data_IF_585461651476
#
_entry.id   IF_585461651476
#
_cell.length_a   1.000
_cell.length_b   1.000
_cell.length_c   1.000
_cell.angle_alpha   90.00
_cell.angle_beta   90.00
_cell.angle_gamma   90.00
#
_symmetry.space_group_name_H-M   'P 1'
#
loop_
_entity.id
_entity.type
_entity.pdbx_description
1 polymer ?
#
# COMPACT_ATOMS: atom_id res chain seq x y z
N UNK A 1 -21.10 -0.70 -30.63
CA UNK A 1 -19.83 -1.07 -30.31
C UNK A 1 -19.13 0.33 -29.94
N UNK A 2 -19.15 1.21 -30.05
CA UNK A 2 -18.54 2.22 -29.07
C UNK A 2 -18.81 2.78 -28.01
N UNK A 3 -19.98 2.20 -27.58
CA UNK A 3 -20.76 2.97 -26.57
C UNK A 3 -20.66 1.42 -25.13
N UNK A 4 -20.08 0.62 -25.65
CA UNK A 4 -20.22 -0.41 -24.48
C UNK A 4 -18.87 -0.43 -24.20
N UNK A 5 -18.02 0.12 -24.78
CA UNK A 5 -15.90 0.33 -24.83
C UNK A 5 -16.26 0.90 -22.82
N UNK A 6 -17.41 2.11 -23.27
CA UNK A 6 -16.83 3.18 -22.25
C UNK A 6 -17.70 2.57 -20.33
N UNK A 7 -18.37 1.62 -20.12
CA UNK A 7 -19.02 0.81 -18.91
C UNK A 7 -17.69 -0.16 -18.23
N UNK A 8 -16.89 -0.36 -18.87
CA UNK A 8 -16.09 -1.33 -18.34
C UNK A 8 -15.00 -0.67 -17.61
N UNK A 9 -15.07 1.09 -17.08
CA UNK A 9 -13.99 1.57 -17.02
C UNK A 9 -14.62 1.94 -15.00
N UNK A 10 -15.68 1.61 -14.43
CA UNK A 10 -15.97 1.47 -13.34
C UNK A 10 -14.88 0.52 -12.36
N UNK A 11 -13.78 1.23 -11.80
CA UNK A 11 -13.08 0.96 -10.89
C UNK A 11 -13.66 0.24 -10.12
N UNK A 12 -13.44 -0.81 -9.26
CA UNK A 12 -14.42 -1.96 -8.27
C UNK A 12 -13.83 -1.16 -6.99
N UNK A 13 -14.14 0.32 -6.54
CA UNK A 13 -13.41 1.03 -5.51
C UNK A 13 -15.17 0.14 -4.76
N UNK A 14 -15.07 -0.77 -3.66
CA UNK A 14 -15.92 -1.10 -2.62
C UNK A 14 -16.12 0.54 -1.81
N UNK A 15 -16.88 1.12 -2.51
CA UNK A 15 -17.07 2.23 -1.83
C UNK A 15 -18.33 1.62 -0.88
N UNK A 16 -18.36 1.73 0.83
CA UNK A 16 -18.82 1.33 1.81
C UNK A 16 -18.55 3.04 2.29
N UNK A 17 -19.59 4.20 1.75
CA UNK A 17 -19.81 5.50 2.50
C UNK A 17 -20.69 5.42 3.13
N UNK A 18 -20.49 5.07 4.35
CA UNK A 18 -20.79 5.88 5.49
C UNK A 18 -20.42 7.21 5.84
N UNK A 19 -20.87 7.78 5.83
CA UNK A 19 -20.44 9.33 6.52
C UNK A 19 -20.38 8.90 8.10
N UNK A 20 -19.57 8.66 9.00
CA UNK A 20 -19.42 8.55 10.13
C UNK A 20 -18.43 9.81 10.70
N UNK A 21 -19.47 10.48 11.36
CA UNK A 21 -18.35 11.81 12.09
C UNK A 21 -17.44 11.52 13.75
N UNK A 22 -16.51 10.63 13.31
CA UNK A 22 -15.98 10.35 14.45
C UNK A 22 -14.65 11.60 15.20
N UNK A 23 -14.87 11.98 16.04
CA UNK A 23 -13.55 12.60 16.96
C UNK A 23 -12.93 11.97 17.67
N UNK A 24 -11.57 11.30 17.39
CA UNK A 24 -10.91 11.13 18.59
C UNK A 24 -10.55 12.35 19.12
N UNK A 25 -9.86 12.19 20.56
CA UNK A 25 -9.35 13.29 21.15
C UNK A 25 -8.09 12.87 21.66
N UNK A 26 -7.59 14.22 21.41
CA UNK A 26 -5.95 14.12 22.07
C UNK A 26 -5.65 14.09 23.58
N UNK A 27 -4.36 13.60 23.91
CA UNK A 27 -4.28 14.20 25.38
C UNK A 27 -4.60 15.33 25.94
N UNK A 28 -5.09 16.26 25.45
CA UNK A 28 -5.34 17.74 26.21
C UNK A 28 -6.86 17.98 25.96
N UNK A 29 -8.09 17.02 25.29
CA UNK A 29 -9.29 17.09 25.02
C UNK A 29 -9.76 18.20 23.27
N UNK A 30 -8.92 17.73 22.40
CA UNK A 30 -8.87 18.35 21.19
C UNK A 30 -9.21 16.98 20.14
N UNK A 31 -10.34 17.11 19.77
CA UNK A 31 -10.65 16.31 18.51
C UNK A 31 -9.73 16.20 17.75
N UNK A 32 -8.96 14.90 17.14
CA UNK A 32 -8.34 14.37 16.33
C UNK A 32 -8.84 13.97 15.07
N UNK A 33 -8.30 14.77 13.69
CA UNK A 33 -9.20 14.57 12.58
C UNK A 33 -8.04 13.76 11.98
N UNK A 34 -8.31 12.76 11.09
CA UNK A 34 -7.53 12.18 9.99
C UNK A 34 -8.39 12.31 8.72
N UNK A 35 -7.75 13.03 8.05
CA UNK A 35 -8.43 13.32 6.34
C UNK A 35 -7.41 12.41 5.54
N UNK A 36 -9.02 11.83 4.60
CA UNK A 36 -8.64 11.00 3.82
C UNK A 36 -8.25 11.13 2.32
N UNK A 37 -7.38 11.13 1.67
CA UNK A 37 -7.45 10.78 0.05
C UNK A 37 -7.28 9.36 -0.30
N UNK A 38 -7.91 8.88 -1.07
CA UNK A 38 -7.12 8.13 -2.54
C UNK A 38 -7.70 8.06 -4.22
N UNK A 39 -6.83 7.37 -4.40
CA UNK A 39 -6.77 7.31 -6.56
C UNK A 39 -6.30 6.13 -6.78
N UNK A 40 -6.69 5.82 -7.47
CA UNK A 40 -5.72 4.32 -8.70
C UNK A 40 -6.53 4.62 -9.84
N UNK A 41 -5.44 4.15 -10.86
CA UNK A 41 -5.31 4.40 -12.34
C UNK A 41 -5.01 3.43 -12.83
N UNK A 42 -5.19 2.35 -13.79
CA UNK A 42 -4.56 1.64 -14.65
C UNK A 42 -3.53 1.92 -15.23
N UNK A 43 -3.29 3.12 -15.32
CA UNK A 43 -2.11 3.61 -16.15
C UNK A 43 -2.19 3.16 -18.01
N UNK A 44 -1.30 2.15 -18.46
CA UNK A 44 -1.49 2.14 -19.61
C UNK A 44 -1.29 0.66 -20.14
N UNK A 45 -1.94 0.05 -18.76
CA UNK A 45 -1.83 -1.62 -18.82
C UNK A 45 -2.93 -1.96 -19.07
N UNK A 46 -3.67 -3.18 -19.58
CA UNK A 46 -4.76 -3.48 -20.08
C UNK A 46 -5.74 -3.91 -18.70
N UNK A 47 -4.89 -4.08 -17.27
CA UNK A 47 -6.18 -4.91 -16.01
C UNK A 47 -5.35 -3.95 -15.03
N UNK A 48 -6.55 -3.37 -14.65
CA UNK A 48 -6.02 -3.15 -13.13
C UNK A 48 -5.57 -4.22 -11.67
N UNK A 49 -4.43 -4.35 -11.62
CA UNK A 49 -4.48 -5.22 -10.72
C UNK A 49 -3.91 -4.67 -9.43
N UNK A 50 -3.77 -3.50 -9.21
CA UNK A 50 -3.92 -2.75 -7.85
C UNK A 50 -5.29 -2.99 -7.42
N UNK A 51 -4.95 -3.53 -6.00
CA UNK A 51 -6.04 -3.06 -5.21
C UNK A 51 -6.02 -2.19 -4.42
N UNK A 52 -6.81 -1.72 -4.04
CA UNK A 52 -7.10 -0.77 -2.01
C UNK A 52 -7.99 -0.37 -1.48
N UNK A 53 -8.12 -0.11 -0.27
CA UNK A 53 -9.03 -0.29 0.70
C UNK A 53 -8.41 0.98 1.99
N UNK A 54 -9.66 2.14 2.53
CA UNK A 54 -9.34 2.56 2.95
C UNK A 54 -11.02 3.33 3.88
N UNK A 55 -10.90 3.01 5.02
CA UNK A 55 -11.89 3.18 5.92
C UNK A 55 -11.49 3.92 8.13
N UNK A 56 -12.22 5.18 8.09
CA UNK A 56 -12.91 4.78 9.42
C UNK A 56 -13.78 3.87 10.11
N UNK A 57 -13.14 3.12 11.56
CA UNK A 57 -14.18 2.41 12.03
C UNK A 57 -15.24 2.91 12.70
N UNK A 58 -15.74 2.75 13.67
CA UNK A 58 -16.75 2.73 14.91
C UNK A 58 -16.06 3.06 16.14
N UNK A 59 -14.96 2.16 16.25
CA UNK A 59 -13.53 2.16 17.31
C UNK A 59 -13.12 3.48 17.44
N UNK A 60 -13.11 4.09 16.56
CA UNK A 60 -12.17 5.04 16.06
C UNK A 60 -10.53 4.63 15.50
N UNK A 61 -10.59 3.28 15.06
CA UNK A 61 -9.65 3.25 14.08
C UNK A 61 -9.54 3.66 12.67
N UNK A 62 -8.89 3.84 11.78
CA UNK A 62 -8.38 4.29 10.30
C UNK A 62 -7.49 2.89 9.84
N UNK A 63 -8.27 2.10 8.76
CA UNK A 63 -7.65 0.99 8.47
C UNK A 63 -7.13 1.36 6.68
N UNK A 64 -6.22 1.51 6.69
CA UNK A 64 -5.31 2.13 5.21
C UNK A 64 -4.68 0.45 4.58
N UNK A 65 -5.19 0.04 3.35
CA UNK A 65 -4.28 -1.13 3.08
C UNK A 65 -3.96 -0.72 1.01
N UNK A 66 -2.88 -1.30 1.05
CA UNK A 66 -2.67 -1.48 -0.39
C UNK A 66 -2.26 -2.70 -1.08
N UNK A 67 -2.72 -3.38 -1.90
CA UNK A 67 -1.91 -4.80 -2.17
C UNK A 67 -1.84 -4.22 -4.22
N UNK A 68 0.00 -4.31 -4.46
CA UNK A 68 0.00 -4.22 -6.05
C UNK A 68 -0.35 -5.43 -6.50
N UNK A 69 -0.73 -6.32 -7.33
CA UNK A 69 -0.99 -7.92 -7.64
C UNK A 69 0.07 -7.94 -8.98
N UNK A 70 0.51 -9.10 -8.94
CA UNK A 70 1.45 -9.61 -9.64
C UNK A 70 0.82 -11.08 -10.32
N UNK A 71 1.68 -11.50 -11.84
CA UNK A 71 1.16 -12.52 -12.02
C UNK A 71 0.35 -13.00 -13.49
N UNK A 72 0.50 -13.73 -14.40
CA UNK A 72 -0.32 -13.68 -15.47
C UNK A 72 -1.61 -13.67 -15.74
N UNK A 73 -2.54 -13.26 -17.00
CA UNK A 73 -3.84 -13.00 -16.95
C UNK A 73 -4.44 -12.71 -16.10
N UNK A 74 -5.19 -13.09 -15.22
CA UNK A 74 -5.76 -12.50 -14.06
C UNK A 74 -5.65 -12.87 -12.32
N UNK A 75 -4.44 -12.98 -12.76
CA UNK A 75 -3.95 -13.71 -11.20
C UNK A 75 -3.60 -12.71 -10.05
N UNK A 76 -2.97 -11.92 -10.67
CA UNK A 76 -2.36 -10.57 -9.95
C UNK A 76 -3.85 -9.73 -9.53
N UNK A 77 -4.67 -9.72 -10.26
CA UNK A 77 -5.87 -8.91 -9.77
C UNK A 77 -6.49 -9.78 -8.45
N UNK A 78 -6.63 -11.28 -9.07
CA UNK A 78 -7.56 -11.67 -7.83
C UNK A 78 -6.51 -12.22 -6.81
N UNK A 79 -5.54 -12.23 -6.98
CA UNK A 79 -4.47 -12.30 -5.92
C UNK A 79 -4.77 -10.97 -4.60
N UNK A 80 -4.55 -9.56 -5.57
CA UNK A 80 -4.68 -8.19 -4.58
C UNK A 80 -5.77 -8.37 -4.28
N UNK A 81 -7.32 -8.27 -5.18
CA UNK A 81 -8.89 -8.22 -4.61
C UNK A 81 -8.87 -9.12 -3.29
N UNK A 82 -8.33 -10.28 -3.63
CA UNK A 82 -8.33 -11.28 -2.56
C UNK A 82 -7.78 -10.95 -1.12
N UNK A 83 -6.20 -10.65 -1.26
CA UNK A 83 -5.87 -10.17 0.44
C UNK A 83 -6.48 -8.92 0.86
N UNK A 84 -7.24 -7.75 -0.09
CA UNK A 84 -7.76 -6.70 0.39
C UNK A 84 -8.84 -7.19 0.93
N UNK A 85 -9.93 -8.09 0.40
CA UNK A 85 -11.18 -8.24 0.91
C UNK A 85 -11.46 -8.69 2.30
N UNK A 86 -10.00 -9.74 2.53
CA UNK A 86 -10.15 -10.71 3.32
C UNK A 86 -9.44 -10.19 5.08
N UNK A 87 -8.44 -9.28 4.67
CA UNK A 87 -7.91 -8.51 5.75
C UNK A 87 -9.07 -7.45 5.93
N UNK A 88 -9.93 -6.92 5.13
CA UNK A 88 -10.68 -5.85 5.60
C UNK A 88 -11.87 -6.33 6.08
N UNK A 89 -12.50 -7.73 6.13
CA UNK A 89 -12.91 -8.91 6.69
C UNK A 89 -12.92 -8.89 8.12
N UNK A 90 -12.01 -9.35 7.96
CA UNK A 90 -11.73 -10.07 9.06
C UNK A 90 -10.97 -8.87 10.40
N UNK A 91 -10.30 -7.91 9.62
CA UNK A 91 -10.04 -6.50 10.74
C UNK A 91 -11.25 -6.17 11.83
N UNK A 92 -12.64 -6.87 11.10
CA UNK A 92 -13.84 -6.52 12.01
C UNK A 92 -14.07 -6.74 12.94
N UNK A 93 -13.04 -7.93 13.27
CA UNK A 93 -12.80 -8.55 14.76
C UNK A 93 -12.15 -7.75 15.65
N UNK A 94 -11.39 -6.71 15.16
CA UNK A 94 -10.42 -6.37 16.42
C UNK A 94 -11.02 -4.70 16.38
N UNK A 95 -11.10 -5.25 17.94
CA UNK A 95 -12.08 -4.20 19.26
C UNK A 95 -10.80 -3.33 19.48
N UNK A 96 -9.52 -3.80 20.08
CA UNK A 96 -8.55 -3.13 20.71
C UNK A 96 -7.67 -2.77 20.01
N UNK A 97 -7.00 -1.27 20.04
CA UNK A 97 -5.81 -1.05 19.31
C UNK A 97 -4.66 -1.64 19.39
N UNK A 98 -4.32 -2.06 20.92
CA UNK A 98 -3.45 -3.17 21.22
C UNK A 98 -3.45 -4.37 20.96
N UNK A 99 -4.58 -4.74 20.03
CA UNK A 99 -4.00 -6.08 19.31
C UNK A 99 -4.04 -6.83 18.02
N UNK A 100 -4.10 -4.92 17.67
CA UNK A 100 -3.50 -4.23 16.04
C UNK A 100 -1.87 -5.19 15.55
N UNK A 101 -0.94 -5.00 16.19
CA UNK A 101 0.28 -6.09 16.19
C UNK A 101 0.11 -7.20 15.74
N UNK A 102 -0.38 -8.13 16.83
CA UNK A 102 -0.93 -9.54 16.44
C UNK A 102 -1.47 -9.89 15.11
N UNK A 103 -2.60 -8.98 15.15
CA UNK A 103 -3.45 -9.25 14.39
C UNK A 103 -2.69 -9.17 12.99
N UNK A 104 -1.92 -8.06 12.68
CA UNK A 104 -1.79 -7.66 11.46
C UNK A 104 -0.43 -8.86 11.25
N UNK A 105 0.48 -9.63 12.18
CA UNK A 105 1.46 -10.36 11.98
C UNK A 105 0.38 -11.88 11.86
N UNK A 106 -0.33 -12.48 12.72
CA UNK A 106 -1.26 -13.46 12.10
C UNK A 106 -1.98 -13.54 10.40
N UNK A 107 -2.46 -12.12 10.51
CA UNK A 107 -3.25 -12.26 9.20
C UNK A 107 -1.92 -11.87 7.98
N UNK A 108 -0.90 -11.85 8.30
CA UNK A 108 -0.08 -11.55 6.75
C UNK A 108 -0.11 -13.26 6.38
N UNK A 109 0.61 -14.24 7.06
CA UNK A 109 0.89 -15.27 7.09
C UNK A 109 -0.55 -16.29 6.85
N UNK A 110 -2.00 -15.90 6.90
CA UNK A 110 -3.29 -16.04 6.59
C UNK A 110 -3.57 -16.11 4.72
N UNK A 111 -3.02 -14.31 5.04
CA UNK A 111 -3.18 -13.93 3.65
C UNK A 111 -2.60 -14.54 2.13
N UNK A 112 -1.33 -14.63 2.98
CA UNK A 112 -0.55 -15.55 2.15
C UNK A 112 -0.72 -16.82 1.72
N UNK A 113 -0.88 -17.83 2.67
CA UNK A 113 -1.36 -18.89 2.40
C UNK A 113 -3.01 -19.19 1.52
N UNK A 114 -3.95 -18.10 1.81
CA UNK A 114 -5.08 -17.98 1.25
C UNK A 114 -4.60 -17.32 -0.23
N UNK A 115 -3.68 -16.43 -0.72
CA UNK A 115 -3.42 -15.91 -1.88
C UNK A 115 -2.42 -17.43 -2.88
N UNK A 116 -1.50 -18.21 -1.88
CA UNK A 116 -0.89 -19.11 -2.94
C UNK A 116 -2.03 -20.51 -3.10
N UNK A 117 -3.05 -20.74 -2.40
CA UNK A 117 -4.13 -21.65 -3.07
C UNK A 117 -5.52 -21.73 -3.90
N UNK A 118 -5.06 -19.96 -4.79
CA UNK A 118 -5.86 -19.53 -5.14
C UNK A 118 -5.82 -20.43 -6.61
N UNK A 119 -7.18 -20.53 -7.34
CA UNK A 119 -7.31 -21.61 -8.55
C UNK A 119 -8.16 -21.02 -9.89
N UNK A 120 -7.32 -21.15 -10.68
CA UNK A 120 -8.00 -20.96 -12.00
C UNK A 120 -9.47 -22.00 -11.69
N UNK A 121 -10.51 -21.53 -13.06
CA UNK A 121 -11.95 -22.14 -13.25
C UNK A 121 -11.69 -23.58 -13.25
N UNK A 122 -10.48 -24.05 -13.65
CA UNK A 122 -10.37 -25.64 -13.77
C UNK A 122 -9.46 -26.67 -12.50
N UNK A 123 -9.57 -25.87 -11.56
CA UNK A 123 -8.44 -25.87 -10.27
C UNK A 123 -6.94 -26.24 -10.29
N UNK A 124 -6.64 -25.12 -11.59
CA UNK A 124 -4.95 -25.25 -11.59
C UNK A 124 -4.66 -23.86 -11.06
N UNK A 125 -3.40 -24.23 -10.26
CA UNK A 125 -2.96 -23.20 -9.10
C UNK A 125 -2.64 -21.75 -10.31
N UNK A 126 -3.27 -20.31 -9.73
CA UNK A 126 -3.24 -19.45 -10.56
C UNK A 126 -2.14 -19.03 -10.69
N UNK A 127 -1.06 -19.35 -9.74
CA UNK A 127 0.34 -18.19 -9.98
C UNK A 127 0.63 -17.30 -9.72
N UNK A 128 -0.42 -16.48 -9.24
CA UNK A 128 -0.50 -15.03 -8.99
C UNK A 128 0.15 -14.61 -7.20
N UNK A 129 0.26 -13.28 -7.43
CA UNK A 129 0.47 -13.38 -5.84
C UNK A 129 0.34 -11.53 -5.63
N UNK A 130 0.13 -10.83 -4.70
CA UNK A 130 0.52 -9.07 -4.81
C UNK A 130 1.70 -8.58 -3.33
N UNK A 131 1.81 -7.83 -3.39
CA UNK A 131 2.40 -6.68 -2.42
C UNK A 131 1.29 -6.09 -1.59
N UNK A 132 1.79 -6.15 0.08
CA UNK A 132 1.02 -5.77 1.03
C UNK A 132 1.60 -4.39 1.49
N UNK A 133 0.88 -3.60 1.94
CA UNK A 133 1.18 -2.11 2.68
C UNK A 133 0.07 -2.32 3.17
N UNK A 134 0.20 -2.26 4.56
CA UNK A 134 -1.07 -1.98 5.85
C UNK A 134 -0.99 -0.78 6.89
N UNK A 135 -1.91 -0.29 7.22
CA UNK A 135 -1.52 1.02 8.23
C UNK A 135 -2.96 0.73 8.84
N UNK A 136 -2.82 0.64 10.32
CA UNK A 136 -3.97 1.11 11.43
C UNK A 136 -3.80 2.33 12.41
N UNK A 137 -4.65 3.16 11.93
CA UNK A 137 -4.46 4.70 13.39
C UNK A 137 -5.61 4.47 13.89
N UNK A 138 -5.40 4.97 15.64
CA UNK A 138 -5.84 5.24 16.22
C UNK A 138 -5.20 6.10 17.35
N UNK A 139 -6.53 7.34 17.38
CA UNK A 139 -5.65 8.56 17.71
C UNK A 139 -4.33 9.33 17.23
N UNK A 140 -3.13 9.12 18.05
CA UNK A 140 -2.07 9.55 17.15
C UNK A 140 -0.66 8.29 16.92
N UNK A 141 -1.64 7.36 17.85
CA UNK A 141 -0.73 5.85 17.46
C UNK A 141 -0.91 5.65 15.89
N UNK A 142 0.06 4.47 15.26
CA UNK A 142 -0.06 4.25 13.70
C UNK A 142 0.72 2.41 14.71
N UNK A 143 0.16 1.64 13.86
CA UNK A 143 0.74 0.21 13.53
C UNK A 143 0.77 0.29 12.12
N UNK A 144 1.43 -0.62 11.13
CA UNK A 144 2.02 -1.25 9.70
C UNK A 144 2.31 -2.73 10.16
N UNK A 145 2.38 -3.11 8.91
CA UNK A 145 2.72 -4.25 8.05
C UNK A 145 2.76 -4.03 6.29
N UNK A 146 3.95 -4.59 6.28
CA UNK A 146 4.13 -4.96 4.63
C UNK A 146 4.86 -5.83 3.99
N UNK A 147 4.76 -6.40 2.89
CA UNK A 147 5.16 -7.33 2.43
C UNK A 147 5.34 -7.25 0.56
N UNK A 148 7.13 -6.94 0.23
CA UNK A 148 6.92 -6.90 -1.05
C UNK A 148 7.36 -5.05 -1.45
N UNK A 149 7.52 -4.66 -2.26
CA UNK A 149 8.21 -2.99 -3.00
C UNK A 149 6.75 -1.98 -2.12
N UNK A 150 5.61 -2.31 -2.66
CA UNK A 150 4.63 -1.33 -2.28
C UNK A 150 5.04 -0.53 -0.73
N UNK A 151 5.22 1.28 -0.99
CA UNK A 151 5.83 1.32 0.14
C UNK A 151 4.67 2.50 1.04
N UNK A 152 4.96 2.47 2.28
CA UNK A 152 4.84 3.55 3.39
C UNK A 152 5.26 4.54 3.62
N UNK A 153 5.44 6.51 3.36
CA UNK A 153 6.32 6.89 3.71
C UNK A 153 5.43 7.65 4.86
N UNK A 154 6.01 8.34 5.57
CA UNK A 154 6.07 9.56 6.79
C UNK A 154 6.24 10.53 6.12
N UNK A 155 5.24 12.07 5.85
CA UNK A 155 5.64 13.40 5.42
C UNK A 155 5.94 14.17 6.95
N UNK A 156 6.90 14.32 7.28
CA UNK A 156 7.17 15.84 8.51
C UNK A 156 8.26 16.45 8.25
N UNK A 157 7.53 17.96 9.21
CA UNK A 157 8.75 18.82 8.84
C UNK A 157 9.35 18.91 7.37
N UNK A 158 8.28 19.15 6.32
CA UNK A 158 8.98 19.06 5.07
C UNK A 158 10.15 18.14 4.26
N UNK A 159 10.07 16.99 5.14
CA UNK A 159 10.60 15.62 4.74
C UNK A 159 9.83 15.13 4.80
N UNK A 160 10.61 13.46 3.70
CA UNK A 160 9.75 12.40 3.35
C UNK A 160 10.74 11.01 3.77
N UNK A 161 10.20 10.19 3.81
CA UNK A 161 11.08 8.97 4.29
C UNK A 161 10.29 7.74 4.27
N UNK A 162 10.22 6.84 3.20
CA UNK A 162 10.04 5.30 3.69
C UNK A 162 10.39 4.59 4.83
N UNK A 163 9.06 4.05 5.82
CA UNK A 163 9.13 3.41 7.14
C UNK A 163 9.41 2.23 6.83
N UNK A 164 9.03 1.18 5.75
CA UNK A 164 9.24 0.38 5.34
C UNK A 164 10.94 -0.22 4.13
N UNK A 165 11.17 -1.46 3.74
CA UNK A 165 11.60 -1.89 3.22
C UNK A 165 11.01 -1.79 1.70
N UNK A 166 11.88 -2.26 0.61
CA UNK A 166 11.63 -2.81 -0.49
C UNK A 166 12.15 -4.01 -0.47
N UNK A 167 10.77 -5.52 -0.27
CA UNK A 167 11.26 -6.55 -0.18
C UNK A 167 11.89 -6.73 -1.33
N UNK A 168 12.75 -6.95 -2.24
CA UNK A 168 13.42 -7.13 -3.78
C UNK A 168 14.81 -7.58 -3.38
N UNK A 169 15.07 -8.33 -4.78
CA UNK A 169 16.62 -8.97 -4.44
C UNK A 169 17.99 -7.93 -4.21
N UNK A 170 17.69 -6.85 -4.64
CA UNK A 170 18.45 -5.37 -4.07
C UNK A 170 18.51 -5.37 -2.68
N UNK A 171 17.47 -5.52 -1.67
CA UNK A 171 17.78 -5.65 -0.43
C UNK A 171 18.59 -6.47 0.18
N UNK A 172 18.49 -8.15 -0.74
CA UNK A 172 20.05 -9.15 -0.17
C UNK A 172 21.44 -8.42 -0.71
N UNK A 173 21.24 -8.14 -1.94
CA UNK A 173 22.54 -7.59 -2.85
C UNK A 173 23.52 -6.83 -2.04
N UNK A 174 22.40 -5.36 -1.25
CA UNK A 174 22.89 -4.89 -0.29
C UNK A 174 23.48 -5.40 0.62
N UNK A 175 23.01 -6.31 1.38
CA UNK A 175 23.32 -7.50 2.43
C UNK A 175 24.60 -7.75 2.54
N UNK A 176 24.40 -8.57 1.37
CA UNK A 176 25.58 -9.12 1.46
C UNK A 176 26.92 -8.49 0.39
N UNK A 177 26.71 -7.35 -0.28
CA UNK A 177 27.68 -6.58 -0.29
C UNK A 177 28.26 -5.48 1.40
N UNK A 178 27.34 -5.65 1.65
CA UNK A 178 28.06 -5.05 3.58
C UNK A 178 29.08 -5.88 4.23
N UNK A 179 27.82 -7.47 4.63
CA UNK A 179 28.94 -8.15 4.82
C UNK A 179 30.34 -8.49 3.84
N UNK A 180 30.68 -8.03 2.89
CA UNK A 180 31.77 -8.26 1.94
C UNK A 180 31.85 -10.19 1.56
N UNK A 181 30.61 -9.95 1.42
CA UNK A 181 29.91 -11.63 0.81
C UNK A 181 29.97 -12.01 -0.69
N UNK A 182 30.29 -10.34 -0.80
CA UNK A 182 29.95 -10.03 -2.86
C UNK A 182 31.05 -8.93 -2.66
N UNK A 183 31.67 -8.90 -4.18
CA UNK A 183 32.14 -8.26 -4.14
C UNK A 183 31.24 -6.63 -5.30
N UNK A 184 31.79 -5.14 -5.18
CA UNK A 184 30.87 -4.29 -6.12
C UNK A 184 30.63 -5.07 -7.55
N UNK A 185 31.56 -5.52 -8.24
CA UNK A 185 31.78 -6.40 -9.75
C UNK A 185 30.92 -7.19 -9.70
N UNK A 186 30.53 -7.74 -8.55
CA UNK A 186 29.32 -9.43 -8.48
C UNK A 186 28.03 -8.40 -7.96
N UNK A 187 27.93 -7.70 -7.26
CA UNK A 187 26.66 -6.96 -7.42
C UNK A 187 26.49 -6.15 -8.68
N UNK A 188 27.16 -5.22 -9.67
CA UNK A 188 26.45 -4.97 -10.51
C UNK A 188 26.59 -5.99 -11.71
N UNK A 189 27.00 -7.24 -11.88
CA UNK A 189 26.49 -8.11 -12.48
C UNK A 189 24.98 -8.61 -12.21
N UNK A 190 24.71 -8.57 -11.31
CA UNK A 190 23.25 -8.98 -10.93
C UNK A 190 21.96 -7.62 -10.64
N UNK A 191 22.73 -6.45 -10.90
CA UNK A 191 21.86 -5.81 -10.93
C UNK A 191 20.70 -5.62 -11.99
N UNK A 192 20.72 -6.30 -12.65
CA UNK A 192 19.07 -6.74 -13.86
C UNK A 192 18.10 -7.41 -13.15
N UNK A 193 18.66 -8.22 -11.88
CA UNK A 193 17.82 -9.23 -11.11
C UNK A 193 17.20 -8.43 -9.88
N UNK A 194 17.76 -6.80 -9.37
CA UNK A 194 17.38 -6.54 -8.31
C UNK A 194 16.10 -6.01 -7.88
N UNK A 195 15.41 -5.68 -8.83
CA UNK A 195 13.97 -5.39 -8.66
C UNK A 195 13.04 -6.69 -8.70
N UNK A 196 13.45 -8.00 -8.43
CA UNK A 196 12.82 -8.89 -8.68
C UNK A 196 12.27 -9.19 -6.78
N UNK A 197 10.94 -9.39 -6.60
CA UNK A 197 10.79 -9.75 -5.47
C UNK A 197 10.83 -10.86 -4.90
N UNK A 198 11.45 -10.19 -3.43
CA UNK A 198 11.83 -12.03 -2.87
C UNK A 198 10.75 -12.50 -1.31
N UNK A 199 9.60 -11.45 -1.18
CA UNK A 199 8.73 -11.63 -0.43
C UNK A 199 7.78 -10.91 -0.95
N UNK A 200 6.58 -11.46 -1.07
CA UNK A 200 5.22 -11.28 -1.58
C UNK A 200 3.52 -12.01 -0.86
N UNK A 201 2.68 -11.78 -0.64
CA UNK A 201 1.48 -12.79 -0.63
C UNK A 201 1.41 -13.30 -1.80
N UNK A 202 1.27 -14.81 -1.61
CA UNK A 202 1.26 -16.00 -2.60
C UNK A 202 1.90 -16.74 -2.94
N UNK A 203 3.68 -16.70 -1.69
CA UNK A 203 4.89 -17.33 -1.88
C UNK A 203 3.99 -18.73 -0.72
N UNK A 204 2.60 -18.82 0.22
CA UNK A 204 3.00 -19.96 0.46
C UNK A 204 3.49 -20.41 2.28
N UNK A 205 5.12 -19.42 1.97
CA UNK A 205 5.54 -19.25 3.26
C UNK A 205 6.67 -18.34 3.53
N UNK A 206 5.87 -17.19 4.05
CA UNK A 206 6.08 -15.92 3.75
C UNK A 206 6.88 -15.90 5.26
N UNK A 207 8.36 -15.04 5.08
CA UNK A 207 9.12 -15.34 6.05
C UNK A 207 9.60 -13.48 6.39
N UNK A 208 9.74 -13.13 5.16
CA UNK A 208 10.05 -11.58 5.61
C UNK A 208 9.05 -10.46 5.58
N UNK A 209 8.67 -9.46 6.23
CA UNK A 209 7.77 -8.55 6.48
C UNK A 209 8.57 -7.32 7.14
N UNK A 210 8.36 -6.31 7.19
CA UNK A 210 8.32 -5.31 8.20
C UNK A 210 7.09 -4.80 9.00
N UNK A 211 7.22 -4.78 10.10
CA UNK A 211 6.18 -4.23 10.67
C UNK A 211 6.55 -3.65 12.35
N UNK A 212 5.24 -3.17 13.37
CA UNK A 212 6.53 -2.67 14.42
C UNK A 212 5.07 -2.99 15.48
N UNK A 213 5.84 -3.01 16.24
CA UNK A 213 5.32 -4.18 17.56
C UNK A 213 5.09 -2.73 18.81
N UNK A 214 5.53 -1.58 18.27
CA UNK A 214 5.32 -0.68 19.32
C UNK A 214 4.78 0.41 18.60
N UNK A 215 3.65 1.07 19.01
CA UNK A 215 3.38 2.31 18.00
C UNK A 215 3.93 3.24 17.63
N UNK A 216 3.96 3.49 16.39
CA UNK A 216 5.04 4.73 16.13
C UNK A 216 3.36 6.31 16.01
N UNK A 217 4.69 7.04 16.75
CA UNK A 217 3.07 8.31 17.10
C UNK A 217 3.62 9.81 16.18
N UNK A 218 2.16 9.53 16.13
CA UNK A 218 1.81 10.59 14.91
C UNK A 218 2.22 12.11 15.71
N UNK A 219 2.90 13.00 14.69
CA UNK A 219 2.46 14.71 15.02
C UNK A 219 1.61 15.40 14.07
N UNK A 220 1.15 16.30 15.21
CA UNK A 220 0.10 17.50 14.01
C UNK A 220 0.86 17.36 12.70
N UNK A 221 -0.01 17.26 11.36
CA UNK A 221 0.28 17.44 10.47
C UNK A 221 0.86 16.82 9.40
N UNK A 222 1.24 15.70 10.26
CA UNK A 222 1.81 14.29 9.54
C UNK A 222 0.90 13.96 8.47
N UNK A 223 1.84 13.37 7.36
CA UNK A 223 0.95 12.89 6.21
C UNK A 223 1.76 11.38 6.08
N UNK A 224 0.65 9.92 6.11
CA UNK A 224 1.14 9.34 5.57
C UNK A 224 0.45 8.96 4.23
N UNK A 225 1.34 8.58 3.60
CA UNK A 225 1.44 7.79 1.88
C UNK A 225 1.45 6.77 1.83
N UNK A 226 0.55 6.06 1.65
CA UNK A 226 0.87 4.46 0.59
C UNK A 226 0.88 4.56 -0.94
N UNK A 227 1.39 3.64 -1.15
CA UNK A 227 1.50 3.84 -2.36
C UNK A 227 2.12 2.46 -3.03
N UNK A 228 1.68 2.13 -4.60
CA UNK A 228 2.68 0.82 -5.78
C UNK A 228 3.57 1.38 -6.12
N UNK A 229 4.08 0.85 -6.98
CA UNK A 229 5.52 0.49 -7.50
C UNK A 229 5.51 1.90 -8.51
N UNK A 230 4.15 2.07 -9.14
CA UNK A 230 3.72 2.72 -9.91
C UNK A 230 3.88 4.10 -10.09
N UNK A 231 3.67 4.57 -8.83
CA UNK A 231 4.16 6.08 -8.16
C UNK A 231 5.73 6.10 -7.96
N UNK A 232 6.51 5.81 -7.57
CA UNK A 232 7.73 5.97 -6.81
C UNK A 232 8.37 5.71 -7.50
N UNK A 233 8.51 4.84 -8.60
CA UNK A 233 9.15 4.17 -10.19
C UNK A 233 8.85 5.67 -11.01
N UNK A 234 7.78 6.74 -10.87
CA UNK A 234 7.67 7.83 -11.66
C UNK A 234 8.22 9.19 -11.35
N UNK A 235 7.83 9.28 -9.67
CA UNK A 235 8.04 10.47 -9.51
C UNK A 235 9.39 10.25 -7.92
N UNK A 236 10.27 10.99 -7.60
CA UNK A 236 11.38 10.91 -7.05
C UNK A 236 10.59 11.53 -5.85
N UNK A 237 10.95 11.68 -4.50
CA UNK A 237 10.78 11.63 -3.15
C UNK A 237 10.38 13.43 -3.36
N UNK A 238 11.21 14.45 -3.95
CA UNK A 238 11.07 15.52 -3.60
C UNK A 238 10.06 15.99 -4.71
N UNK A 239 9.49 15.41 -5.45
CA UNK A 239 8.49 15.60 -6.70
C UNK A 239 7.02 15.17 -6.31
N UNK A 240 7.13 14.03 -5.00
CA UNK A 240 6.17 13.63 -4.49
C UNK A 240 5.53 14.47 -2.97
N UNK A 241 6.85 14.74 -2.36
CA UNK A 241 6.86 15.81 -1.17
C UNK A 241 6.13 17.36 -1.96
N UNK A 242 6.96 17.92 -3.64
CA UNK A 242 6.21 19.16 -3.40
C UNK A 242 4.81 19.24 -3.93
N UNK A 243 3.91 17.77 -4.42
CA UNK A 243 2.54 17.54 -4.54
C UNK A 243 1.84 17.61 -2.98
N UNK A 244 2.32 16.46 -2.40
CA UNK A 244 2.16 16.27 -1.08
C UNK A 244 1.41 17.52 -0.02
N UNK A 245 2.83 18.24 -0.05
CA UNK A 245 2.65 19.64 1.10
C UNK A 245 1.48 20.71 0.27
N UNK A 246 0.71 20.46 -0.70
CA UNK A 246 -0.38 21.40 -0.83
C UNK A 246 -1.24 21.42 0.48
N UNK A 247 -0.70 22.56 0.79
CA UNK A 247 -2.09 22.70 1.98
C UNK A 247 -3.52 23.27 1.56
N UNK A 248 -4.01 23.42 0.84
CA UNK A 248 -5.13 24.43 -0.16
C UNK A 248 -5.87 23.67 -0.53
N UNK A 249 -5.46 22.40 -0.72
CA UNK A 249 -6.69 21.23 -1.37
C UNK A 249 -6.58 19.87 -0.83
N UNK A 250 -7.70 19.14 -0.39
CA UNK A 250 -7.98 18.57 0.50
C UNK A 250 -7.41 16.91 0.02
N UNK A 251 -6.80 16.13 0.66
CA UNK A 251 -6.26 14.98 0.95
C UNK A 251 -6.81 14.10 -0.79
N UNK A 252 -7.95 14.49 -0.91
CA UNK A 252 -8.70 13.44 -2.13
C UNK A 252 -8.06 14.59 -3.33
N UNK A 253 -7.96 15.44 -3.44
CA UNK A 253 -7.56 16.38 -4.93
C UNK A 253 -5.88 15.94 -4.91
N UNK A 254 -5.39 16.05 -3.53
CA UNK A 254 -3.83 15.55 -4.07
C UNK A 254 -3.54 14.16 -4.64
N UNK A 255 -4.26 13.20 -4.08
CA UNK A 255 -4.12 11.82 -4.42
C UNK A 255 -4.28 11.80 -6.13
N UNK A 256 -5.35 12.51 -6.37
CA UNK A 256 -5.93 12.70 -7.68
C UNK A 256 -4.36 13.26 -8.78
N UNK A 257 -4.67 14.31 -7.90
CA UNK A 257 -3.23 15.30 -8.43
C UNK A 257 -1.71 14.10 -9.29
N UNK A 258 -1.35 13.12 -7.15
CA UNK A 258 -0.58 12.29 -7.94
C UNK A 258 -0.51 11.49 -8.81
N UNK A 259 -1.30 10.76 -9.24
CA UNK A 259 -2.11 10.05 -10.32
C UNK A 259 -2.34 11.09 -11.95
N UNK A 260 -2.36 12.40 -11.86
CA UNK A 260 -2.66 13.07 -12.77
C UNK A 260 -0.84 13.06 -13.00
N UNK A 261 -0.25 13.39 -12.47
CA UNK A 261 1.11 14.27 -12.73
C UNK A 261 1.80 12.83 -13.43
N UNK A 262 1.85 11.42 -12.59
CA UNK A 262 2.50 10.18 -12.85
C UNK A 262 1.73 9.99 -14.45
N UNK A 263 0.87 10.09 -14.66
CA UNK A 263 0.11 10.37 -16.42
C UNK A 263 0.78 11.14 -17.24
N UNK A 264 0.92 12.16 -16.87
CA UNK A 264 1.78 13.63 -17.43
C UNK A 264 2.99 13.52 -17.92
N UNK A 265 3.73 12.69 -17.01
CA UNK A 265 5.55 12.42 -17.42
C UNK A 265 5.42 10.91 -18.19
N UNK A 266 4.19 10.32 -17.93
CA UNK A 266 4.48 8.83 -19.06
C UNK A 266 4.40 8.54 -20.33
N UNK A 267 5.47 8.76 -20.75
CA UNK A 267 5.82 8.42 -22.31
C UNK A 267 5.71 7.03 -22.60
N UNK A 268 5.87 5.87 -22.34
CA UNK A 268 5.16 4.75 -22.64
C UNK A 268 5.14 3.54 -21.32
N UNK A 269 4.47 2.92 -21.07
CA UNK A 269 4.18 1.44 -20.19
C UNK A 269 3.95 2.29 -19.02
N UNK A 270 3.27 3.11 -18.27
CA UNK A 270 2.86 3.06 -16.82
C UNK A 270 2.15 2.35 -16.45
N UNK A 271 2.29 1.73 -15.21
CA UNK A 271 1.93 0.42 -14.36
C UNK A 271 0.65 0.99 -13.67
N UNK A 272 0.03 -0.10 -13.20
CA UNK A 272 -0.84 0.60 -12.51
C UNK A 272 -0.61 1.40 -10.98
N UNK A 273 -0.93 2.67 -10.82
CA UNK A 273 -0.36 3.39 -9.94
C UNK A 273 -1.92 3.81 -8.94
N UNK A 274 -1.47 3.35 -7.39
CA UNK A 274 -2.41 3.40 -5.80
C UNK A 274 -1.60 3.58 -5.01
N UNK A 275 -2.30 5.21 -4.43
CA UNK A 275 -1.70 5.80 -3.48
C UNK A 275 -3.13 6.03 -2.27
N UNK A 276 -2.55 5.86 -1.31
CA UNK A 276 -3.67 6.47 -0.27
C UNK A 276 -2.84 7.48 0.71
N UNK A 277 -3.61 8.75 0.45
CA UNK A 277 -3.36 9.79 1.64
C UNK A 277 -3.94 9.90 2.97
N UNK A 278 -3.35 10.00 4.28
CA UNK A 278 -3.87 10.12 5.38
C UNK A 278 -3.57 11.15 6.21
N UNK A 279 -3.80 12.51 5.94
CA UNK A 279 -3.38 13.29 6.87
C UNK A 279 -4.14 13.52 8.53
N UNK A 280 -2.94 13.67 9.95
CA UNK A 280 -3.20 13.42 10.93
C UNK A 280 -3.17 15.24 11.58
N UNK A 281 -4.33 15.91 12.06
CA UNK A 281 -3.81 16.72 12.34
C UNK A 281 -5.42 17.32 13.22
N UNK A 282 -5.69 18.84 13.21
CA UNK A 282 -7.23 19.36 13.95
C UNK A 282 -8.18 19.44 12.99
#
# INVERSE_FOLDING_TARGET
MREEAARQNEVTTVRLTEEINWESIDRKGNALHIEIGQSSIIGTRSYQQDALFVAKYENGMTLAVICDGMGGLNGGELASNTAVKMLVNDFKSVNDFSEVPIFLEREVVRLDECVADLEDEYGNALGGGCTLVCVVTKGNGMYFISAGDSRIYIVRDNDIQAINRDHNFRLQLDTMLRNGQITEKEYEMQENQAEALISYLGMGNISLTDSNTEPFYLEENDLILLCSDGLYKRLSNEQILDIVLDNQNSMQVIAERLNKVVMQLTQRNQDNTSVILLRYGR
#
